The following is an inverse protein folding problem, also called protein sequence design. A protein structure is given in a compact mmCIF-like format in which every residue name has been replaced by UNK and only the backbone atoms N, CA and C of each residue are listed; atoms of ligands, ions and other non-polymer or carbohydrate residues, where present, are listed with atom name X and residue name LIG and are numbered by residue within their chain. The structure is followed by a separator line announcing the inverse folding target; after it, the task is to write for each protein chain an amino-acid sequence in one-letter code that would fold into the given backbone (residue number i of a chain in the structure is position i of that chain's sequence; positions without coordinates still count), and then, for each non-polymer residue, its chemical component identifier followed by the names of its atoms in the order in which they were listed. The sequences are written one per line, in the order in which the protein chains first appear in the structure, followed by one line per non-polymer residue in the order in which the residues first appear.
data_IF_124464395463
#
_entry.id   IF_124464395463
#
_cell.length_a   1.000
_cell.length_b   1.000
_cell.length_c   1.000
_cell.angle_alpha   90.00
_cell.angle_beta   90.00
_cell.angle_gamma   90.00
#
_symmetry.space_group_name_H-M   'P 1'
#
loop_
_entity.id
_entity.type
_entity.pdbx_description
1 polymer ?
#
# COMPACT_ATOMS: atom_id res chain seq x y z
N UNK A 1 -112.87 -22.86 16.62
CA UNK A 1 -111.64 -24.19 16.42
C UNK A 1 -111.37 -24.00 14.88
N UNK A 2 -112.09 -24.63 14.15
CA UNK A 2 -111.50 -25.01 12.74
C UNK A 2 -110.58 -23.57 12.12
N UNK A 3 -111.13 -22.69 12.11
CA UNK A 3 -110.57 -20.82 11.79
C UNK A 3 -109.11 -20.95 12.28
N UNK A 4 -109.02 -21.61 13.45
CA UNK A 4 -107.47 -21.15 14.29
C UNK A 4 -106.45 -22.40 13.77
N UNK A 5 -107.15 -23.29 13.55
CA UNK A 5 -106.11 -24.48 13.21
C UNK A 5 -105.64 -24.41 11.87
N UNK A 6 -106.36 -23.92 10.50
CA UNK A 6 -106.40 -23.38 9.48
C UNK A 6 -104.97 -22.08 9.45
N UNK A 7 -105.70 -21.20 10.03
CA UNK A 7 -104.44 -20.00 10.65
C UNK A 7 -103.11 -21.01 11.42
N UNK A 8 -102.81 -21.45 11.89
CA UNK A 8 -102.17 -22.34 12.53
C UNK A 8 -100.68 -22.83 11.71
N UNK A 9 -102.18 -23.64 10.70
CA UNK A 9 -101.47 -24.34 9.40
C UNK A 9 -100.63 -23.38 8.38
N UNK A 10 -101.10 -22.68 7.61
CA UNK A 10 -100.79 -21.45 7.28
C UNK A 10 -99.66 -20.85 7.60
N UNK A 11 -99.48 -20.06 9.20
CA UNK A 11 -98.10 -19.85 9.43
C UNK A 11 -96.97 -20.84 9.46
N UNK A 12 -97.55 -22.17 9.83
CA UNK A 12 -96.38 -22.94 10.10
C UNK A 12 -95.72 -23.31 8.38
N UNK A 13 -97.08 -23.54 7.96
CA UNK A 13 -96.16 -23.27 6.12
C UNK A 13 -95.50 -22.55 5.64
N UNK A 14 -95.76 -21.33 5.89
CA UNK A 14 -95.09 -19.63 6.19
C UNK A 14 -93.95 -20.01 6.34
N UNK A 15 -93.82 -20.40 7.68
CA UNK A 15 -92.79 -20.26 8.29
C UNK A 15 -91.82 -21.62 7.44
N UNK A 16 -92.32 -22.76 7.07
CA UNK A 16 -91.21 -23.55 6.45
C UNK A 16 -90.80 -23.40 4.85
N UNK A 17 -91.72 -22.25 4.40
CA UNK A 17 -91.26 -21.51 3.31
C UNK A 17 -90.34 -20.59 3.62
N UNK A 18 -90.16 -19.91 4.75
CA UNK A 18 -89.31 -18.55 4.71
C UNK A 18 -87.89 -19.22 5.83
N UNK A 19 -87.74 -19.92 6.23
CA UNK A 19 -87.03 -21.21 6.46
C UNK A 19 -85.71 -21.42 5.55
N UNK A 20 -85.95 -21.29 4.57
CA UNK A 20 -84.45 -21.32 3.66
C UNK A 20 -83.87 -20.09 2.69
N UNK A 21 -83.39 -19.19 3.57
CA UNK A 21 -81.77 -18.46 3.51
C UNK A 21 -81.22 -18.68 2.32
N UNK A 22 -81.03 -18.21 1.32
CA UNK A 22 -80.36 -18.64 -0.06
C UNK A 22 -78.99 -19.41 0.42
N UNK A 23 -79.34 -20.17 0.60
CA UNK A 23 -77.57 -21.22 0.25
C UNK A 23 -76.57 -20.70 -0.66
N UNK A 24 -75.64 -20.34 -0.23
CA UNK A 24 -74.66 -20.00 -0.94
C UNK A 24 -74.86 -21.54 -2.08
N UNK A 25 -74.84 -20.87 -4.05
CA UNK A 25 -74.56 -22.49 -4.91
C UNK A 25 -73.35 -22.82 -4.16
N UNK A 26 -73.47 -24.36 -4.82
CA UNK A 26 -73.05 -25.63 -4.07
C UNK A 26 -71.42 -24.87 -5.32
N UNK A 27 -71.99 -24.37 -6.40
CA UNK A 27 -70.90 -24.56 -7.25
C UNK A 27 -70.06 -22.61 -7.02
N UNK A 28 -70.52 -21.96 -6.39
CA UNK A 28 -69.85 -20.83 -6.00
C UNK A 28 -68.63 -20.65 -4.73
N UNK A 29 -69.19 -21.84 -3.90
CA UNK A 29 -68.61 -22.67 -3.23
C UNK A 29 -66.96 -23.30 -3.33
N UNK A 30 -67.22 -23.75 -4.69
CA UNK A 30 -66.48 -24.96 -5.14
C UNK A 30 -65.19 -24.47 -5.49
N UNK A 31 -66.03 -23.03 -6.56
CA UNK A 31 -65.31 -21.87 -6.80
C UNK A 31 -63.79 -21.00 -6.01
N UNK A 32 -64.68 -21.04 -5.11
CA UNK A 32 -63.62 -19.87 -3.71
C UNK A 32 -62.87 -21.01 -3.30
N UNK A 33 -63.32 -22.81 -2.86
CA UNK A 33 -62.28 -23.74 -2.79
C UNK A 33 -60.92 -23.75 -3.73
N UNK A 34 -60.91 -23.66 -4.82
CA UNK A 34 -60.24 -23.98 -6.22
C UNK A 34 -59.82 -22.60 -5.77
N UNK A 35 -59.78 -21.46 -5.89
CA UNK A 35 -59.03 -19.81 -5.42
C UNK A 35 -58.16 -19.96 -4.57
N UNK A 36 -58.80 -20.39 -3.55
CA UNK A 36 -57.76 -20.74 -2.06
C UNK A 36 -56.70 -21.62 -2.58
N UNK A 37 -56.67 -22.77 -3.20
CA UNK A 37 -55.83 -24.02 -3.27
C UNK A 37 -54.84 -23.34 -4.29
N UNK A 38 -55.02 -22.08 -5.50
CA UNK A 38 -54.67 -21.65 -6.20
C UNK A 38 -53.82 -20.42 -5.55
N UNK A 39 -54.20 -19.63 -4.33
CA UNK A 39 -53.77 -18.67 -3.22
C UNK A 39 -52.55 -19.85 -2.86
N UNK A 40 -52.59 -20.47 -2.42
CA UNK A 40 -51.95 -21.75 -1.26
C UNK A 40 -50.65 -21.56 -2.06
N UNK A 41 -50.90 -22.46 -3.39
CA UNK A 41 -49.96 -22.78 -4.29
C UNK A 41 -48.92 -21.77 -4.54
N UNK A 42 -49.59 -20.44 -4.86
CA UNK A 42 -48.32 -19.52 -5.05
C UNK A 42 -47.72 -18.10 -4.00
N UNK A 43 -48.41 -18.63 -2.92
CA UNK A 43 -48.05 -18.17 -1.36
C UNK A 43 -46.76 -19.22 -1.31
N UNK A 44 -47.00 -20.40 -1.68
CA UNK A 44 -45.60 -21.54 -1.27
C UNK A 44 -44.73 -21.34 -2.67
N UNK A 45 -45.36 -21.33 -3.70
CA UNK A 45 -43.83 -20.67 -4.51
C UNK A 45 -43.12 -19.44 -4.20
N UNK A 46 -43.90 -18.13 -3.65
CA UNK A 46 -42.77 -17.23 -2.99
C UNK A 46 -42.56 -17.17 -1.96
N UNK A 47 -42.73 -17.86 -0.90
CA UNK A 47 -42.11 -18.54 0.26
C UNK A 47 -41.01 -19.57 -0.06
N UNK A 48 -40.87 -19.71 -1.17
CA UNK A 48 -39.63 -20.46 -1.28
C UNK A 48 -38.86 -19.66 -2.64
N UNK A 49 -38.78 -18.74 -2.92
CA UNK A 49 -38.44 -17.49 -4.09
C UNK A 49 -37.72 -16.51 -2.93
N UNK A 50 -38.50 -16.63 -1.76
CA UNK A 50 -38.10 -15.36 -0.81
C UNK A 50 -37.18 -16.24 0.00
N UNK A 51 -36.95 -17.67 -0.16
CA UNK A 51 -35.67 -17.87 1.33
C UNK A 51 -34.57 -18.16 -0.10
N UNK A 52 -35.04 -18.35 -1.29
CA UNK A 52 -33.57 -18.23 -2.17
C UNK A 52 -32.84 -16.98 -2.44
N UNK A 53 -33.50 -15.74 -2.49
CA UNK A 53 -33.11 -14.57 -2.64
C UNK A 53 -32.67 -14.30 -1.18
N UNK A 54 -33.13 -14.92 -0.11
CA UNK A 54 -32.38 -14.51 1.31
C UNK A 54 -30.76 -15.48 1.25
N UNK A 55 -30.78 -16.42 0.74
CA UNK A 55 -29.47 -17.19 1.18
C UNK A 55 -28.67 -16.51 0.09
N UNK A 56 -29.10 -15.79 -1.22
CA UNK A 56 -28.06 -15.34 -2.47
C UNK A 56 -27.80 -14.34 -1.74
N UNK A 57 -28.59 -13.38 -0.99
CA UNK A 57 -28.09 -12.04 -0.38
C UNK A 57 -27.18 -12.16 0.74
N UNK A 58 -27.35 -13.33 1.41
CA UNK A 58 -26.45 -13.60 3.06
C UNK A 58 -25.25 -14.21 2.00
N UNK A 59 -24.90 -14.80 1.05
CA UNK A 59 -23.62 -15.30 0.36
C UNK A 59 -23.11 -14.05 -0.37
N UNK A 60 -23.70 -13.11 -1.19
CA UNK A 60 -22.92 -11.93 -1.81
C UNK A 60 -22.89 -10.87 -0.35
N UNK A 61 -23.34 -10.75 0.56
CA UNK A 61 -22.78 -10.26 2.13
C UNK A 61 -21.55 -10.95 2.28
N UNK A 62 -21.55 -12.37 2.50
CA UNK A 62 -20.24 -12.94 2.83
C UNK A 62 -19.07 -12.48 1.90
N UNK A 63 -18.97 -12.95 0.62
CA UNK A 63 -18.12 -12.82 -0.60
C UNK A 63 -17.63 -10.56 -0.23
N UNK A 64 -18.80 -9.73 -0.15
CA UNK A 64 -18.63 -8.90 0.13
C UNK A 64 -17.38 -8.21 0.96
N UNK A 65 -17.68 -8.73 2.35
CA UNK A 65 -16.72 -9.06 3.55
C UNK A 65 -15.56 -9.37 3.92
N UNK A 66 -15.41 -10.65 2.72
CA UNK A 66 -14.17 -11.53 2.20
C UNK A 66 -13.24 -10.51 1.39
N UNK A 67 -14.25 -9.73 0.46
CA UNK A 67 -13.24 -9.36 -0.32
C UNK A 67 -12.77 -7.53 -0.15
N UNK A 68 -13.65 -6.96 0.51
CA UNK A 68 -13.26 -6.45 2.07
C UNK A 68 -11.92 -6.31 2.88
N UNK A 69 -11.89 -7.35 3.15
CA UNK A 69 -10.87 -8.15 4.42
C UNK A 69 -9.29 -7.82 3.08
N UNK A 70 -9.69 -8.81 2.10
CA UNK A 70 -8.50 -8.58 1.21
C UNK A 70 -8.10 -7.15 0.39
N UNK A 71 -8.96 -6.06 0.43
CA UNK A 71 -8.29 -5.18 0.13
C UNK A 71 -7.43 -4.70 1.00
N UNK A 72 -7.94 -4.43 2.34
CA UNK A 72 -7.30 -4.14 3.43
C UNK A 72 -5.92 -4.50 3.54
N UNK A 73 -5.86 -5.93 3.01
CA UNK A 73 -4.25 -6.57 3.74
C UNK A 73 -3.51 -5.97 2.50
N UNK A 74 -3.68 -5.63 1.00
CA UNK A 74 -3.25 -5.03 -0.23
C UNK A 74 -2.67 -4.05 -0.09
N UNK A 75 -3.54 -3.23 0.59
CA UNK A 75 -3.49 -2.05 1.12
C UNK A 75 -2.25 -1.71 1.96
N UNK A 76 -2.46 -2.32 3.16
CA UNK A 76 -1.10 -2.57 4.16
C UNK A 76 0.08 -3.15 3.14
N UNK A 77 0.20 -4.06 3.00
CA UNK A 77 1.51 -4.63 1.96
C UNK A 77 1.81 -3.54 0.61
N UNK A 78 0.74 -2.47 0.05
CA UNK A 78 1.43 -1.40 -0.47
C UNK A 78 1.78 -0.64 -0.02
N UNK A 79 1.59 -0.48 1.25
CA UNK A 79 2.36 1.00 2.28
C UNK A 79 3.71 0.34 2.83
N UNK A 80 3.74 -1.14 3.41
CA UNK A 80 4.59 -1.23 3.42
C UNK A 80 5.80 -1.61 2.40
N UNK A 81 5.52 -1.46 1.06
CA UNK A 81 6.71 -1.57 0.27
C UNK A 81 6.69 -0.61 -0.61
N UNK A 82 6.10 0.81 -0.14
CA UNK A 82 6.56 2.10 -0.72
C UNK A 82 7.19 2.94 0.84
N UNK A 83 7.73 2.28 2.17
CA UNK A 83 8.33 2.40 2.95
C UNK A 83 9.64 1.97 2.71
N UNK A 84 9.51 0.53 2.55
CA UNK A 84 11.10 -0.23 1.80
C UNK A 84 11.26 0.65 0.72
N UNK A 85 10.99 1.25 -0.57
CA UNK A 85 11.46 1.90 -1.53
C UNK A 85 11.75 2.98 -1.12
N UNK A 86 11.51 3.77 -0.51
CA UNK A 86 11.52 4.96 0.32
C UNK A 86 12.89 4.88 0.87
N UNK A 87 12.97 4.26 1.51
CA UNK A 87 14.11 3.67 2.46
C UNK A 87 15.37 2.96 1.40
N UNK A 88 15.61 2.70 0.59
CA UNK A 88 16.36 2.26 -0.24
C UNK A 88 16.65 3.01 -1.36
N UNK A 89 16.14 4.02 -1.31
CA UNK A 89 16.01 5.03 -2.44
C UNK A 89 17.12 6.28 -1.46
N UNK A 90 16.59 6.52 -0.31
CA UNK A 90 17.82 7.09 1.18
C UNK A 90 19.37 6.48 0.93
N UNK A 91 19.25 4.79 1.44
CA UNK A 91 20.29 4.39 0.60
C UNK A 91 21.80 4.20 -0.20
N UNK A 92 20.60 4.45 -1.42
CA UNK A 92 21.12 4.96 -2.70
C UNK A 92 21.84 5.99 -2.73
N UNK A 93 20.74 7.12 -2.51
CA UNK A 93 21.84 8.61 -2.75
C UNK A 93 23.05 8.66 -1.85
N UNK A 94 22.88 8.07 -0.29
CA UNK A 94 24.09 8.05 1.00
C UNK A 94 25.11 7.91 0.16
N UNK A 95 24.74 6.50 -0.55
CA UNK A 95 26.23 5.65 -0.98
C UNK A 95 26.42 6.50 -2.63
N UNK A 96 25.47 6.54 -2.94
CA UNK A 96 25.90 7.96 -4.38
C UNK A 96 26.90 8.63 -4.17
N UNK A 97 26.53 9.77 -2.70
CA UNK A 97 27.06 10.49 -2.24
C UNK A 97 28.52 10.31 -1.96
N UNK A 98 28.54 8.99 -1.00
CA UNK A 98 29.97 8.58 -0.61
C UNK A 98 30.81 8.20 -1.60
N UNK A 99 30.20 7.75 -2.99
CA UNK A 99 31.01 7.20 -4.24
C UNK A 99 31.86 8.35 -4.66
N UNK A 100 30.72 9.30 -4.99
CA UNK A 100 31.30 10.95 -5.22
C UNK A 100 32.49 11.05 -4.60
N UNK A 101 32.51 11.17 -3.34
CA UNK A 101 33.23 11.76 -2.50
C UNK A 101 34.97 11.19 -2.29
N UNK A 102 34.63 9.68 -2.79
CA UNK A 102 35.30 8.55 -2.60
C UNK A 102 36.49 9.22 -3.85
N UNK A 103 35.64 8.90 -5.15
CA UNK A 103 36.47 9.42 -6.55
C UNK A 103 37.31 10.73 -6.23
N UNK A 104 36.62 11.55 -5.60
CA UNK A 104 37.53 13.14 -5.63
C UNK A 104 38.47 12.90 -4.58
N UNK A 105 38.69 12.47 -3.23
CA UNK A 105 39.72 11.64 -2.73
C UNK A 105 40.80 11.07 -3.39
N UNK A 106 40.29 9.87 -4.30
CA UNK A 106 41.29 9.10 -5.01
C UNK A 106 42.18 10.17 -5.92
N UNK A 107 41.39 10.78 -6.64
CA UNK A 107 41.91 12.02 -7.89
C UNK A 107 42.62 12.98 -6.95
N UNK A 108 42.46 13.48 -5.99
CA UNK A 108 43.63 14.39 -4.82
C UNK A 108 44.77 13.52 -4.67
N UNK A 109 44.31 12.31 -4.13
CA UNK A 109 45.72 11.01 -3.81
C UNK A 109 46.39 10.94 -4.98
N UNK A 110 45.88 10.54 -6.48
CA UNK A 110 46.74 10.45 -7.27
C UNK A 110 47.87 11.76 -7.19
N UNK A 111 47.08 13.37 -7.31
CA UNK A 111 47.90 14.82 -7.73
C UNK A 111 49.05 14.63 -6.43
N UNK A 112 48.82 14.18 -5.18
CA UNK A 112 49.87 13.93 -4.41
C UNK A 112 50.56 13.02 -4.57
N UNK A 113 50.31 11.79 -4.62
CA UNK A 113 51.22 10.85 -5.33
C UNK A 113 52.44 11.14 -6.82
N UNK A 114 51.55 11.79 -7.63
CA UNK A 114 52.46 12.30 -8.37
C UNK A 114 53.37 13.37 -8.39
N UNK A 115 52.96 14.35 -7.19
CA UNK A 115 53.89 15.56 -6.83
C UNK A 115 55.21 14.68 -5.79
N UNK A 116 54.88 13.70 -4.95
CA UNK A 116 55.83 13.14 -3.74
C UNK A 116 57.06 12.20 -4.87
N UNK A 117 55.91 10.90 -5.80
CA UNK A 117 56.70 9.77 -6.02
C UNK A 117 57.59 10.36 -7.99
N UNK A 118 56.55 10.84 -8.75
CA UNK A 118 56.25 11.05 -10.37
C UNK A 118 57.85 11.53 -10.81
N UNK A 119 58.35 12.03 -9.82
CA UNK A 119 59.61 12.80 -11.32
C UNK A 119 61.34 12.68 -10.32
N UNK A 120 62.25 12.25 -10.71
CA UNK A 120 63.96 12.36 -10.12
C UNK A 120 64.12 13.84 -9.89
N UNK A 121 63.46 14.76 -10.99
CA UNK A 121 63.51 16.53 -10.84
C UNK A 121 61.79 16.97 -11.55
N UNK A 122 61.48 17.48 -10.37
CA UNK A 122 60.18 18.23 -10.92
C UNK A 122 60.41 19.97 -11.30
N UNK A 123 60.22 20.65 -12.44
CA UNK A 123 60.44 22.07 -12.05
C UNK A 123 59.85 22.88 -11.78
N UNK A 124 60.09 23.73 -11.18
CA UNK A 124 59.38 24.75 -10.69
C UNK A 124 57.68 25.13 -10.82
N UNK A 125 58.06 25.37 -12.26
CA UNK A 125 56.60 25.19 -13.33
C UNK A 125 55.71 24.04 -13.15
N UNK A 126 55.94 23.03 -13.12
CA UNK A 126 55.50 21.88 -12.84
C UNK A 126 54.75 21.59 -11.45
N UNK A 127 55.31 21.57 -10.78
CA UNK A 127 55.55 22.31 -9.35
C UNK A 127 53.86 23.29 -8.97
N UNK A 128 54.42 24.46 -9.34
CA UNK A 128 53.24 25.24 -9.70
C UNK A 128 52.02 24.66 -9.89
N UNK A 129 52.29 24.03 -11.23
CA UNK A 129 50.79 23.47 -12.11
C UNK A 129 49.97 22.37 -10.86
N UNK A 130 51.40 21.13 -10.55
CA UNK A 130 50.15 20.11 -9.45
C UNK A 130 49.71 20.92 -8.41
N UNK A 131 50.11 21.76 -7.86
CA UNK A 131 49.72 22.72 -6.71
C UNK A 131 48.04 23.28 -6.98
N UNK A 132 48.42 23.87 -7.95
CA UNK A 132 47.04 24.51 -8.82
C UNK A 132 45.76 23.75 -8.93
N UNK A 133 46.23 22.50 -9.58
CA UNK A 133 45.25 21.61 -9.87
C UNK A 133 44.68 20.71 -8.33
N UNK A 134 45.91 20.33 -7.68
CA UNK A 134 45.34 20.06 -6.35
C UNK A 134 44.70 20.64 -5.36
N UNK A 135 44.50 22.17 -5.48
CA UNK A 135 44.03 23.48 -4.72
C UNK A 135 42.62 23.60 -5.67
N UNK A 136 42.69 23.34 -7.02
CA UNK A 136 41.40 23.87 -7.26
C UNK A 136 40.31 22.21 -7.16
N UNK A 137 41.30 20.81 -7.04
CA UNK A 137 40.12 19.51 -6.75
C UNK A 137 39.65 19.60 -5.16
N UNK A 138 40.62 20.44 -3.93
CA UNK A 138 40.34 20.33 -2.81
C UNK A 138 39.22 21.27 -2.86
N UNK A 139 38.73 22.43 -3.32
CA UNK A 139 37.76 23.45 -3.11
C UNK A 139 36.77 22.80 -3.69
N UNK A 140 36.85 21.90 -5.18
CA UNK A 140 35.69 21.19 -6.06
C UNK A 140 35.10 20.47 -5.13
N UNK A 141 35.75 19.51 -4.24
CA UNK A 141 35.09 19.02 -3.24
C UNK A 141 34.11 19.61 -2.51
N UNK A 142 34.01 20.64 -2.16
CA UNK A 142 33.18 21.06 -0.93
C UNK A 142 33.22 20.63 0.54
N UNK A 143 34.53 19.61 0.48
CA UNK A 143 34.50 18.97 1.84
C UNK A 143 35.26 19.90 2.80
N UNK A 144 34.68 20.37 3.99
CA UNK A 144 35.10 21.70 4.88
C UNK A 144 36.19 21.04 5.76
N UNK A 145 36.08 19.59 6.00
CA UNK A 145 37.39 19.09 6.41
C UNK A 145 38.32 18.87 5.84
N UNK A 146 38.51 18.28 4.37
CA UNK A 146 39.34 18.20 3.71
C UNK A 146 40.25 19.72 3.36
N UNK A 147 39.03 20.91 3.22
CA UNK A 147 40.00 21.99 3.34
C UNK A 147 40.46 22.69 4.11
N UNK A 148 39.63 22.45 5.34
CA UNK A 148 40.78 22.47 7.18
C UNK A 148 42.12 21.90 6.84
N UNK A 149 41.93 20.70 7.04
CA UNK A 149 43.58 19.60 6.68
C UNK A 149 44.59 20.30 5.54
N UNK A 150 43.87 20.39 4.45
CA UNK A 150 44.36 21.04 3.52
C UNK A 150 45.54 22.91 4.01
N UNK A 151 44.92 23.02 4.27
CA UNK A 151 45.21 24.87 4.97
C UNK A 151 46.21 24.62 5.97
N UNK A 152 46.10 23.85 7.13
CA UNK A 152 46.87 23.08 7.90
C UNK A 152 47.92 22.96 7.33
N UNK A 153 48.22 21.79 5.87
CA UNK A 153 49.40 21.36 5.03
C UNK A 153 50.47 22.85 4.59
N UNK A 154 49.65 23.60 4.17
CA UNK A 154 49.99 25.08 3.40
C UNK A 154 50.78 26.34 4.46
N UNK A 155 49.97 26.19 6.08
CA UNK A 155 50.19 27.28 6.98
C UNK A 155 51.64 26.57 7.55
N UNK A 156 52.02 24.94 7.67
CA UNK A 156 52.82 24.59 8.07
C UNK A 156 53.81 24.02 7.34
N UNK A 157 54.15 25.18 5.95
CA UNK A 157 54.93 24.87 4.67
C UNK A 157 55.73 23.37 4.55
N UNK A 158 54.13 22.38 4.59
CA UNK A 158 54.73 21.01 4.35
C UNK A 158 54.93 19.79 5.36
N UNK A 159 54.34 20.70 6.49
CA UNK A 159 54.44 19.98 7.89
C UNK A 159 54.52 18.48 7.42
N UNK A 160 55.14 17.54 7.64
CA UNK A 160 54.91 15.83 7.77
C UNK A 160 54.36 15.34 8.56
N UNK A 161 53.58 15.87 9.54
CA UNK A 161 52.54 15.42 10.37
C UNK A 161 51.28 15.61 9.94
N UNK A 162 51.24 17.37 9.31
CA UNK A 162 49.85 17.27 8.77
C UNK A 162 49.90 16.79 7.51
N UNK A 163 50.39 16.63 6.96
CA UNK A 163 50.36 15.89 5.21
C UNK A 163 50.51 14.38 5.46
N UNK A 164 50.63 13.77 6.36
CA UNK A 164 50.29 12.16 6.61
C UNK A 164 49.00 12.63 6.91
N UNK A 165 48.44 13.56 7.79
CA UNK A 165 47.09 13.64 8.41
C UNK A 165 46.19 13.93 7.38
N UNK A 166 46.41 14.32 6.46
CA UNK A 166 45.77 14.39 5.13
C UNK A 166 45.56 13.48 4.28
N UNK A 167 46.57 12.89 3.93
CA UNK A 167 46.99 11.46 3.34
C UNK A 167 46.19 10.63 3.63
N UNK A 168 46.29 10.47 5.34
CA UNK A 168 45.03 9.57 6.01
C UNK A 168 43.44 9.71 6.09
N UNK A 169 43.29 10.61 6.10
CA UNK A 169 42.15 11.35 5.79
C UNK A 169 41.41 11.18 4.21
N UNK A 170 42.53 11.33 3.13
CA UNK A 170 41.94 10.89 2.17
C UNK A 170 41.96 8.74 1.88
N UNK A 171 42.90 7.99 2.40
CA UNK A 171 42.64 7.05 2.37
C UNK A 171 41.67 6.60 3.37
N UNK A 172 41.06 7.44 3.95
CA UNK A 172 40.24 6.28 5.34
C UNK A 172 38.34 7.07 4.30
N UNK A 173 38.35 7.94 3.66
CA UNK A 173 37.41 8.09 2.84
C UNK A 173 37.12 7.21 1.63
N UNK A 174 38.22 7.08 1.06
CA UNK A 174 37.78 6.19 0.16
C UNK A 174 37.91 4.62 0.38
N UNK A 175 38.51 4.07 1.94
CA UNK A 175 37.96 2.79 2.13
C UNK A 175 36.50 2.72 2.73
N UNK A 176 35.88 3.83 3.51
CA UNK A 176 34.70 4.23 3.85
C UNK A 176 33.51 3.30 2.59
N UNK A 177 34.31 3.43 1.39
CA UNK A 177 32.89 2.71 0.50
C UNK A 177 32.87 1.85 0.64
N UNK A 178 34.48 0.93 1.01
CA UNK A 178 34.12 -0.37 0.30
C UNK A 178 33.79 -1.38 1.79
N UNK A 179 33.88 -0.64 3.28
CA UNK A 179 32.85 -1.21 4.08
C UNK A 179 31.09 -1.28 3.74
N UNK A 180 31.27 -0.09 2.87
CA UNK A 180 29.39 -0.11 3.02
C UNK A 180 29.34 -0.92 1.94
N UNK A 181 30.12 -1.84 1.22
CA UNK A 181 29.35 -2.91 0.00
C UNK A 181 29.32 -4.56 1.44
N UNK A 182 30.08 -4.30 2.54
CA UNK A 182 30.02 -5.31 3.23
C UNK A 182 28.53 -5.54 3.95
N UNK A 183 27.64 -4.47 3.65
CA UNK A 183 26.76 -4.18 4.98
C UNK A 183 25.42 -4.63 3.61
N UNK A 184 25.44 -4.49 2.74
CA UNK A 184 24.48 -4.55 1.52
C UNK A 184 24.22 -6.00 1.25
N UNK A 185 25.46 -6.96 1.77
CA UNK A 185 25.48 -8.26 0.93
C UNK A 185 24.93 -9.52 2.65
N UNK A 186 24.66 -9.16 3.09
CA UNK A 186 23.57 -9.78 4.72
C UNK A 186 22.61 -9.56 4.37
#
# INVERSE_FOLDING_TARGET
MKRLVCLVALVLAALLVVGCKPTVPQEEYDLVVADLATAETEIAGLEGQLGEAENKTAEVEDQLAEAQGQIDDLQQELDELQNQETDADRELRELREKAERAVLAAEILDVIVRAVLGAEEITDEEAVQLFLELSGRVEASGDPVLQEKFQAVLFSFGGQEEGIDLVQYLIETIAALGEAEGQVAE
#
